data_IF_068847587521
#
_entry.id   IF_068847587521
#
_cell.length_a   1.000
_cell.length_b   1.000
_cell.length_c   1.000
_cell.angle_alpha   90.00
_cell.angle_beta   90.00
_cell.angle_gamma   90.00
#
_symmetry.space_group_name_H-M   'P 1'
#
loop_
_entity.id
_entity.type
_entity.pdbx_description
1 polymer ?
#
# COMPACT_ATOMS: atom_id res chain seq x y z
N UNK A 1 18.78 -21.53 -32.87
CA UNK A 1 17.35 -20.00 -33.06
C UNK A 1 16.40 -21.12 -31.55
N UNK A 2 16.67 -20.89 -30.24
CA UNK A 2 15.60 -21.63 -29.60
C UNK A 2 14.53 -20.99 -29.82
N UNK A 3 13.31 -21.54 -30.00
CA UNK A 3 11.77 -20.79 -29.98
C UNK A 3 11.42 -20.70 -28.63
N UNK A 4 12.18 -19.62 -28.26
CA UNK A 4 11.05 -18.92 -27.14
C UNK A 4 9.70 -19.18 -27.96
N UNK A 5 8.86 -19.76 -26.34
CA UNK A 5 6.73 -19.87 -27.43
C UNK A 5 6.21 -18.24 -26.59
N UNK A 6 6.18 -17.88 -27.17
CA UNK A 6 5.38 -16.78 -26.87
C UNK A 6 4.35 -17.05 -25.60
N UNK A 7 4.66 -17.09 -23.95
CA UNK A 7 3.95 -17.57 -23.24
C UNK A 7 3.37 -16.31 -22.86
N UNK A 8 1.51 -16.46 -22.69
CA UNK A 8 0.82 -15.68 -22.30
C UNK A 8 1.14 -14.79 -20.59
N UNK A 9 1.35 -13.90 -20.63
CA UNK A 9 1.83 -12.87 -19.61
C UNK A 9 0.59 -12.38 -19.03
N UNK A 10 0.75 -12.47 -17.42
CA UNK A 10 -0.50 -11.91 -16.39
C UNK A 10 -0.65 -10.15 -16.75
N UNK A 11 -1.58 -9.88 -16.64
CA UNK A 11 -1.82 -8.22 -16.03
C UNK A 11 -1.55 -8.04 -15.08
N UNK A 12 -1.50 -8.60 -14.52
CA UNK A 12 -0.92 -8.13 -13.07
C UNK A 12 -0.27 -6.98 -12.79
N UNK A 13 -0.48 -6.42 -11.98
CA UNK A 13 0.19 -5.05 -11.43
C UNK A 13 2.13 -6.05 -11.02
N UNK A 14 3.02 -5.18 -11.52
CA UNK A 14 4.39 -5.41 -11.11
C UNK A 14 4.53 -5.59 -9.10
N UNK A 15 5.01 -6.46 -8.43
CA UNK A 15 6.10 -6.00 -7.12
C UNK A 15 7.11 -5.43 -6.88
N UNK A 16 7.70 -5.62 -8.08
CA UNK A 16 9.73 -4.69 -7.89
C UNK A 16 9.94 -4.33 -9.15
N UNK A 17 10.57 -3.02 -8.70
CA UNK A 17 10.89 -2.12 -9.92
C UNK A 17 12.02 -3.11 -10.55
N UNK A 18 12.83 -3.71 -10.70
CA UNK A 18 13.62 -4.75 -11.34
C UNK A 18 12.95 -4.89 -12.90
N UNK A 19 11.59 -5.46 -12.45
CA UNK A 19 11.00 -5.82 -14.10
C UNK A 19 10.24 -4.78 -14.47
N UNK A 20 10.34 -3.32 -13.89
CA UNK A 20 9.99 -2.30 -14.86
C UNK A 20 10.59 -2.18 -16.16
N UNK A 21 9.70 -1.78 -16.98
CA UNK A 21 9.55 -1.74 -18.61
C UNK A 21 9.30 -0.02 -19.25
N UNK A 22 8.19 0.50 -18.26
CA UNK A 22 7.55 1.30 -18.58
C UNK A 22 8.23 2.72 -17.81
N UNK A 23 9.36 2.91 -16.79
CA UNK A 23 9.99 3.57 -16.22
C UNK A 23 9.19 4.11 -15.07
N UNK A 24 7.91 3.60 -14.10
CA UNK A 24 7.64 3.82 -13.01
C UNK A 24 8.34 3.86 -11.73
N UNK A 25 9.19 2.78 -11.82
CA UNK A 25 10.34 2.98 -10.20
C UNK A 25 10.53 4.07 -10.26
N UNK A 26 11.35 5.18 -10.97
CA UNK A 26 12.13 6.26 -10.28
C UNK A 26 11.11 7.44 -10.23
N UNK A 27 9.81 6.86 -10.46
CA UNK A 27 8.49 7.83 -9.43
C UNK A 27 8.24 7.05 -8.30
N UNK A 28 8.13 5.89 -8.74
CA UNK A 28 7.73 5.29 -7.30
C UNK A 28 8.88 5.67 -6.05
N UNK A 29 10.34 5.56 -5.99
CA UNK A 29 11.65 6.05 -5.74
C UNK A 29 11.29 7.35 -4.71
N UNK A 30 11.23 8.15 -5.95
CA UNK A 30 10.83 9.86 -5.47
C UNK A 30 9.52 10.10 -4.32
N UNK A 31 8.54 8.98 -4.96
CA UNK A 31 7.28 9.24 -4.03
C UNK A 31 7.61 8.74 -2.55
N UNK A 32 8.46 7.51 -2.50
CA UNK A 32 8.79 7.09 -0.83
C UNK A 32 9.49 7.53 -0.35
N UNK A 33 10.77 8.15 -1.29
CA UNK A 33 11.90 9.20 -0.74
C UNK A 33 11.05 10.63 0.54
N UNK A 34 9.85 11.13 -0.47
CA UNK A 34 9.27 11.53 0.22
C UNK A 34 8.70 11.52 1.34
N UNK A 35 7.86 10.21 1.10
CA UNK A 35 7.09 9.89 2.17
C UNK A 35 7.86 9.16 3.45
N UNK A 36 9.32 9.03 3.15
CA UNK A 36 9.98 8.35 4.14
C UNK A 36 10.92 9.96 5.29
N UNK A 37 11.34 10.79 4.48
CA UNK A 37 12.04 11.47 4.81
C UNK A 37 10.94 12.97 5.15
N UNK A 38 9.83 13.41 4.64
CA UNK A 38 9.44 14.80 4.16
C UNK A 38 7.78 15.01 4.55
N UNK A 39 7.93 13.96 5.71
CA UNK A 39 6.24 13.97 6.02
C UNK A 39 6.30 15.14 7.41
N UNK A 40 5.86 15.86 7.20
CA UNK A 40 5.35 17.02 7.43
C UNK A 40 4.84 16.73 9.14
N UNK A 41 4.55 17.37 10.05
CA UNK A 41 4.00 17.15 11.74
C UNK A 41 2.49 17.07 11.65
N UNK A 42 2.22 17.53 10.60
CA UNK A 42 0.63 17.35 10.22
C UNK A 42 0.14 16.09 9.44
N UNK A 43 -1.06 15.50 9.60
CA UNK A 43 -1.40 14.70 8.57
C UNK A 43 -1.91 14.71 7.38
N UNK A 44 -1.09 14.32 6.70
CA UNK A 44 -1.43 14.12 5.43
C UNK A 44 -2.01 12.76 4.58
N UNK A 45 -2.75 13.36 3.31
CA UNK A 45 -3.09 12.02 2.76
C UNK A 45 -2.32 12.15 1.05
N UNK A 46 -1.94 11.27 0.09
CA UNK A 46 -1.57 11.19 -1.22
C UNK A 46 -2.31 10.56 -1.97
N UNK A 47 -2.90 10.75 -2.98
CA UNK A 47 -3.98 10.36 -3.82
C UNK A 47 -2.75 10.56 -5.50
N UNK A 48 -3.07 9.03 -5.73
CA UNK A 48 -2.70 8.37 -6.80
C UNK A 48 -3.74 8.38 -8.26
N UNK A 49 -3.50 9.17 -8.90
CA UNK A 49 -4.97 8.99 -10.06
C UNK A 49 -3.84 9.08 -11.23
N UNK A 50 -5.18 8.07 -12.37
CA UNK A 50 -4.82 7.95 -13.63
C UNK A 50 -6.05 6.51 -14.54
N UNK A 51 -5.45 7.17 -15.76
CA UNK A 51 -6.54 6.05 -16.05
C UNK A 51 -6.56 4.38 -15.78
N UNK A 52 -7.85 3.34 -16.16
CA UNK A 52 -7.71 2.45 -16.13
C UNK A 52 -6.76 1.44 -16.88
N UNK A 53 -5.92 0.47 -16.35
CA UNK A 53 -4.21 0.49 -16.63
C UNK A 53 -3.12 1.38 -16.68
N UNK A 54 -2.99 2.24 -16.24
CA UNK A 54 -1.84 3.29 -16.33
C UNK A 54 -0.66 2.88 -15.18
N UNK A 55 -0.77 1.55 -14.59
CA UNK A 55 0.07 0.90 -13.78
C UNK A 55 -0.31 1.92 -12.50
N UNK A 56 -1.04 2.29 -11.74
CA UNK A 56 -1.20 2.44 -10.23
C UNK A 56 -1.52 1.56 -9.35
N UNK A 57 -1.42 0.65 -9.24
CA UNK A 57 -1.13 -0.72 -8.71
C UNK A 57 0.33 -1.14 -8.63
N UNK A 58 0.89 -0.99 -9.74
CA UNK A 58 2.28 -1.17 -9.69
C UNK A 58 3.21 0.14 -9.01
N UNK A 59 2.94 1.20 -9.29
CA UNK A 59 3.05 2.55 -8.65
C UNK A 59 3.38 2.34 -7.22
N UNK A 60 2.01 1.57 -6.63
CA UNK A 60 1.99 1.58 -5.20
C UNK A 60 2.30 0.53 -4.95
N UNK A 61 2.45 -1.10 -5.11
CA UNK A 61 3.68 -2.04 -4.90
C UNK A 61 5.36 -1.24 -5.28
N UNK A 62 5.87 -0.61 -6.03
CA UNK A 62 7.03 0.18 -6.09
C UNK A 62 7.22 0.79 -4.80
N UNK A 63 6.34 1.85 -4.22
CA UNK A 63 6.89 2.29 -3.31
C UNK A 63 6.61 1.50 -2.00
N UNK A 64 5.69 0.51 -1.83
CA UNK A 64 6.05 -0.19 -0.26
C UNK A 64 7.32 -0.74 -0.82
N UNK A 65 7.68 -1.07 -1.71
CA UNK A 65 8.67 -2.18 -2.40
C UNK A 65 10.36 -1.12 -1.63
N UNK A 66 10.24 0.58 -1.76
CA UNK A 66 11.11 0.84 -1.99
C UNK A 66 11.04 1.20 -0.31
N UNK A 67 10.48 2.04 0.61
CA UNK A 67 9.58 2.18 1.56
C UNK A 67 10.24 1.31 2.58
N UNK A 68 10.14 -0.40 2.10
CA UNK A 68 10.11 -1.45 3.54
C UNK A 68 12.17 -1.52 3.11
N UNK A 69 13.29 -0.92 1.95
CA UNK A 69 14.50 -1.13 1.71
C UNK A 69 14.62 -0.08 3.14
N UNK A 70 14.55 0.80 3.40
CA UNK A 70 15.25 2.18 4.36
C UNK A 70 15.10 1.90 5.66
N UNK A 71 16.09 2.09 6.37
CA UNK A 71 16.51 2.42 7.75
C UNK A 71 15.37 3.02 8.46
N UNK A 72 14.61 1.67 9.42
CA UNK A 72 13.51 2.13 10.46
C UNK A 72 12.34 2.47 9.18
N UNK A 73 12.21 1.45 8.58
CA UNK A 73 11.08 1.23 7.86
C UNK A 73 9.52 1.98 7.98
N UNK A 74 8.59 2.52 7.57
CA UNK A 74 7.52 3.20 8.14
C UNK A 74 6.64 1.74 8.53
N UNK A 75 5.45 1.56 9.23
CA UNK A 75 4.43 0.28 9.34
C UNK A 75 3.65 0.77 7.94
N UNK A 76 3.68 -0.43 7.33
CA UNK A 76 2.91 -0.34 6.06
C UNK A 76 1.48 -1.55 5.97
N UNK A 77 0.54 -0.68 5.67
CA UNK A 77 -0.46 -1.92 5.85
C UNK A 77 -1.71 -1.83 4.72
N UNK A 78 -1.87 -2.52 4.22
CA UNK A 78 -2.12 -2.67 2.12
C UNK A 78 -3.79 -2.73 2.91
N UNK A 79 -4.48 -2.37 2.56
CA UNK A 79 -6.03 -2.37 2.14
C UNK A 79 -6.70 -2.11 0.63
N UNK A 80 -7.23 -3.53 0.51
CA UNK A 80 -7.77 -3.51 -0.53
C UNK A 80 -9.77 -3.29 -0.11
N UNK A 81 -10.37 -2.26 -0.91
CA UNK A 81 -11.77 -2.22 -0.73
C UNK A 81 -12.41 -3.37 -1.53
N UNK A 82 -11.65 -4.12 -2.63
CA UNK A 82 -12.76 -5.04 -3.56
C UNK A 82 -13.05 -6.36 -2.72
N UNK A 83 -11.73 -6.28 -1.21
CA UNK A 83 -11.62 -8.08 -0.65
C UNK A 83 -13.17 -8.01 0.23
N UNK A 84 -13.57 -7.02 0.11
CA UNK A 84 -15.03 -6.53 1.04
C UNK A 84 -16.34 -6.66 0.82
N UNK A 85 -16.61 -7.35 -0.23
CA UNK A 85 -18.48 -6.88 -1.27
C UNK A 85 -19.34 -7.31 -0.33
N UNK A 86 -19.56 -5.70 0.71
CA UNK A 86 -20.79 -6.19 1.41
C UNK A 86 -21.40 -4.90 1.85
N UNK A 87 -21.92 -3.83 1.55
CA UNK A 87 -21.62 -2.39 1.45
C UNK A 87 -21.81 -1.80 3.10
N UNK A 88 -21.93 -2.91 4.09
CA UNK A 88 -22.24 -2.75 5.42
C UNK A 88 -21.62 -1.75 6.59
N UNK A 89 -19.60 -2.31 6.20
CA UNK A 89 -19.11 -2.92 7.32
C UNK A 89 -17.87 -2.10 6.38
N UNK A 90 -17.41 -1.43 5.56
CA UNK A 90 -16.30 -0.95 4.43
C UNK A 90 -15.41 0.15 6.21
N UNK A 91 -15.99 0.40 6.43
CA UNK A 91 -15.03 1.05 7.29
C UNK A 91 -14.62 0.50 8.89
N UNK A 92 -15.30 -0.64 9.26
CA UNK A 92 -15.14 -1.43 10.53
C UNK A 92 -13.57 -2.28 9.64
N UNK A 93 -14.02 -2.97 8.74
CA UNK A 93 -12.73 -3.74 7.91
C UNK A 93 -11.43 -2.61 7.56
N UNK A 94 -12.20 -1.67 7.67
CA UNK A 94 -10.61 -0.64 7.02
C UNK A 94 -9.96 -0.46 8.23
N UNK A 95 -10.62 -0.27 9.52
CA UNK A 95 -10.28 -0.15 11.02
C UNK A 95 -9.73 -1.36 11.39
N UNK A 96 -10.28 -2.33 11.43
CA UNK A 96 -9.92 -3.78 11.61
C UNK A 96 -8.49 -4.40 10.92
N UNK A 97 -8.07 -3.32 9.38
CA UNK A 97 -7.25 -4.00 8.87
C UNK A 97 -5.97 -3.35 9.15
N UNK A 98 -6.24 -2.38 9.71
CA UNK A 98 -5.06 -0.88 9.96
C UNK A 98 -4.98 -1.40 11.11
N UNK A 99 -5.52 -1.78 12.65
CA UNK A 99 -5.65 -2.34 13.63
C UNK A 99 -4.21 -3.53 13.71
N UNK A 100 -4.93 -4.56 12.66
CA UNK A 100 -3.93 -5.70 12.61
C UNK A 100 -2.33 -5.21 12.01
N UNK A 101 -2.19 -4.03 11.15
CA UNK A 101 -1.05 -4.34 10.83
C UNK A 101 0.06 -3.34 11.72
N UNK A 102 -0.73 -3.46 12.70
CA UNK A 102 0.15 -2.76 14.11
C UNK A 102 1.00 -3.77 14.80
N UNK A 103 2.10 -3.83 15.46
CA UNK A 103 2.48 -4.38 15.86
C UNK A 103 1.73 -4.38 17.33
N UNK A 104 1.58 -5.99 18.06
CA UNK A 104 1.23 -6.31 19.33
C UNK A 104 2.29 -6.14 20.83
N UNK A 105 1.83 -5.57 21.84
CA UNK A 105 2.62 -5.75 22.97
C UNK A 105 3.56 -4.32 22.32
N UNK A 106 3.44 -2.89 23.08
CA UNK A 106 4.77 -2.50 23.19
C UNK A 106 3.77 -0.36 22.52
N UNK A 107 4.32 0.24 21.81
CA UNK A 107 4.17 1.35 21.68
C UNK A 107 2.38 1.87 20.95
N UNK A 108 2.21 0.81 20.44
CA UNK A 108 0.72 0.88 19.28
C UNK A 108 -0.48 0.23 20.45
N UNK A 109 -0.24 -0.30 21.68
CA UNK A 109 -2.04 -0.92 22.15
C UNK A 109 -2.65 0.10 22.31
N UNK A 110 -2.32 1.68 22.74
CA UNK A 110 -3.03 2.52 22.58
C UNK A 110 -3.96 2.97 21.66
N UNK A 111 -3.19 2.87 20.57
CA UNK A 111 -3.70 3.18 18.96
C UNK A 111 -4.57 2.37 18.61
N UNK A 112 -4.36 0.47 18.83
CA UNK A 112 -5.42 -0.60 18.45
C UNK A 112 -6.39 -0.64 19.37
N UNK A 113 -6.17 -0.07 20.80
CA UNK A 113 -7.89 -0.05 21.32
C UNK A 113 -8.66 1.47 21.29
N UNK A 114 -7.86 2.30 20.05
CA UNK A 114 -9.13 3.14 19.52
C UNK A 114 -9.09 3.19 18.46
N UNK A 115 -8.46 2.21 17.83
CA UNK A 115 -9.15 2.34 15.85
C UNK A 115 -10.20 0.93 16.50
N UNK A 116 -9.85 -0.02 17.35
CA UNK A 116 -11.04 -0.87 17.94
C UNK A 116 -12.05 -0.40 18.04
N UNK A 117 -12.35 0.89 19.07
CA UNK A 117 -13.62 1.46 19.77
C UNK A 117 -13.66 2.30 18.29
N UNK A 118 -13.45 2.75 17.30
CA UNK A 118 -13.77 3.62 16.26
C UNK A 118 -14.48 2.87 15.36
N UNK A 119 -13.97 1.14 14.97
CA UNK A 119 -14.68 0.02 14.52
C UNK A 119 -16.29 -0.06 15.00
N UNK A 120 -16.01 -0.51 16.22
CA UNK A 120 -17.44 -0.79 17.13
C UNK A 120 -18.24 0.20 17.26
N UNK A 121 -18.01 1.49 17.53
CA UNK A 121 -19.11 3.08 16.96
C UNK A 121 -19.39 3.03 15.83
N UNK A 122 -19.31 2.44 14.22
CA UNK A 122 -19.67 2.48 12.94
C UNK A 122 -20.72 1.53 12.63
N UNK A 123 -20.75 0.60 13.40
CA UNK A 123 -21.28 -0.68 13.91
C UNK A 123 -23.07 -0.42 14.05
#
# INVERSE_FOLDING_TARGET
MSSEESELRSDSALEKPEYDRLGYGDFAEDLAETVHTRIPSNEFIIGIYGQWGSGKSTILNFVEYELRQKENPPVITKFNPWWFSGQSDLIEKFFSQLSAGLDTGGEYDEIRDKLSKLADGLS
#
